data_IF_101255837385
#
_entry.id   IF_101255837385
#
_cell.length_a   1.000
_cell.length_b   1.000
_cell.length_c   1.000
_cell.angle_alpha   90.00
_cell.angle_beta   90.00
_cell.angle_gamma   90.00
#
_symmetry.space_group_name_H-M   'P 1'
#
loop_
_entity.id
_entity.type
_entity.pdbx_description
1 polymer ?
#
# COMPACT_ATOMS: atom_id res chain seq x y z
N UNK A 1 -26.81 17.68 21.47
CA UNK A 1 -25.87 17.10 22.13
C UNK A 1 -24.86 17.21 21.52
N UNK A 2 -23.99 17.84 21.54
CA UNK A 2 -23.09 18.14 20.72
C UNK A 2 -21.47 17.43 20.52
N UNK A 3 -21.45 16.43 19.83
CA UNK A 3 -20.59 15.33 19.22
C UNK A 3 -19.01 15.49 19.45
N UNK A 4 -18.75 16.76 19.26
CA UNK A 4 -17.46 17.64 19.20
C UNK A 4 -16.86 17.69 20.88
N UNK A 5 -18.04 17.84 22.09
CA UNK A 5 -17.48 17.68 23.39
C UNK A 5 -17.55 16.96 23.68
N UNK A 6 -18.27 15.63 23.57
CA UNK A 6 -17.75 13.96 23.41
C UNK A 6 -16.46 13.84 23.59
N UNK A 7 -16.21 13.93 22.08
CA UNK A 7 -14.50 13.86 21.33
C UNK A 7 -13.96 14.08 22.34
N UNK A 8 -14.00 15.60 22.75
CA UNK A 8 -12.74 16.87 23.34
C UNK A 8 -12.66 16.16 24.99
N UNK A 9 -13.79 15.30 25.81
CA UNK A 9 -13.89 14.96 26.94
C UNK A 9 -13.24 13.67 26.59
N UNK A 10 -13.58 12.66 25.78
CA UNK A 10 -12.95 11.18 25.65
C UNK A 10 -11.19 11.32 25.65
N UNK A 11 -10.76 12.68 24.99
CA UNK A 11 -9.50 12.58 24.89
C UNK A 11 -8.90 13.27 25.79
N UNK A 12 -9.20 14.17 26.36
CA UNK A 12 -8.51 14.50 28.11
C UNK A 12 -8.74 13.79 29.18
N UNK A 13 -9.23 12.67 29.07
CA UNK A 13 -9.37 10.97 29.53
C UNK A 13 -8.63 10.29 29.25
N UNK A 14 -7.65 10.34 28.10
CA UNK A 14 -6.73 9.58 27.50
C UNK A 14 -5.11 9.48 28.53
N UNK A 15 -5.00 8.18 28.74
CA UNK A 15 -3.51 8.31 29.22
C UNK A 15 -2.46 8.48 27.43
N UNK A 16 -0.80 8.95 28.63
CA UNK A 16 -0.29 9.12 27.53
C UNK A 16 0.05 7.99 26.11
N UNK A 17 -0.22 6.83 26.17
CA UNK A 17 -0.23 5.72 25.34
C UNK A 17 -1.14 5.38 24.48
N UNK A 18 -2.59 5.93 24.85
CA UNK A 18 -3.71 5.70 24.25
C UNK A 18 -3.50 7.07 23.52
N UNK A 19 -3.15 8.13 23.75
CA UNK A 19 -2.85 9.10 22.98
C UNK A 19 -1.83 8.88 22.01
N UNK A 20 -1.48 8.45 21.79
CA UNK A 20 0.20 8.04 21.19
C UNK A 20 -0.52 7.22 20.29
N UNK A 21 -1.15 6.19 20.57
CA UNK A 21 -1.87 5.21 19.76
C UNK A 21 -2.89 6.16 18.90
N UNK A 22 -3.74 6.85 19.12
CA UNK A 22 -4.72 8.08 18.60
C UNK A 22 -3.96 8.94 17.64
N UNK A 23 -2.60 9.30 17.74
CA UNK A 23 -2.02 10.21 17.10
C UNK A 23 -1.41 8.84 15.97
N UNK A 24 -0.93 8.15 15.90
CA UNK A 24 -0.25 7.15 14.97
C UNK A 24 -1.67 6.93 14.18
N UNK A 25 -2.68 6.82 14.65
CA UNK A 25 -4.41 6.22 13.82
C UNK A 25 -4.34 7.84 12.88
N UNK A 26 -4.24 9.21 13.14
CA UNK A 26 -4.26 9.98 12.26
C UNK A 26 -2.85 10.37 11.47
N UNK A 27 -2.32 9.79 11.92
CA UNK A 27 -0.96 10.12 11.11
C UNK A 27 -1.18 8.99 9.80
N UNK A 28 -1.87 7.79 9.78
CA UNK A 28 -2.02 6.73 8.88
C UNK A 28 -3.37 7.07 8.15
N UNK A 29 -4.20 8.10 8.54
CA UNK A 29 -5.41 8.45 8.25
C UNK A 29 -5.01 9.57 7.18
N UNK A 30 -4.27 10.41 7.29
CA UNK A 30 -3.89 11.35 6.73
C UNK A 30 -2.52 10.70 5.48
N UNK A 31 -1.61 9.81 5.80
CA UNK A 31 -1.15 9.01 4.43
C UNK A 31 -2.21 8.49 3.91
N UNK A 32 -3.37 7.68 3.94
CA UNK A 32 -4.12 7.03 3.13
C UNK A 32 -4.69 8.31 2.77
N UNK A 33 -5.34 9.43 2.81
CA UNK A 33 -5.65 10.40 2.16
C UNK A 33 -4.93 10.96 1.29
N UNK A 34 -3.30 11.03 1.25
CA UNK A 34 -2.97 11.47 0.33
C UNK A 34 -2.49 10.59 -0.88
N UNK A 35 -2.33 9.33 -0.36
CA UNK A 35 -2.29 8.18 -1.19
C UNK A 35 -3.79 8.19 -2.14
N UNK A 36 -4.90 8.91 -1.72
CA UNK A 36 -6.00 8.35 -2.42
C UNK A 36 -6.18 9.80 -3.38
N UNK A 37 -5.04 10.82 -3.49
CA UNK A 37 -5.48 11.73 -3.98
C UNK A 37 -3.97 11.93 -5.28
N UNK A 38 -2.91 10.78 -4.70
CA UNK A 38 -1.94 10.27 -5.80
C UNK A 38 -2.84 9.38 -6.86
N UNK A 39 -3.46 10.09 -8.00
CA UNK A 39 -3.61 9.40 -8.98
C UNK A 39 -2.70 8.22 -9.31
N UNK A 40 -3.37 6.53 -9.02
CA UNK A 40 -1.83 5.68 -9.70
C UNK A 40 -1.91 6.38 -10.93
N UNK A 41 -0.71 6.44 -11.12
CA UNK A 41 -0.15 6.16 -12.31
C UNK A 41 -0.65 5.56 -13.09
N UNK A 42 -1.89 5.35 -14.08
CA UNK A 42 -2.50 4.42 -15.33
C UNK A 42 -1.04 3.66 -16.11
N UNK A 43 -0.21 3.28 -15.66
CA UNK A 43 0.99 2.98 -16.27
C UNK A 43 0.11 2.42 -17.59
N UNK A 44 1.02 2.37 -19.30
CA UNK A 44 0.68 2.49 -20.42
C UNK A 44 1.41 0.82 -20.40
N UNK A 45 0.84 -0.04 -21.32
CA UNK A 45 0.78 -1.17 -21.60
C UNK A 45 2.51 -1.26 -22.36
N UNK A 46 2.84 -0.05 -23.22
CA UNK A 46 4.49 0.45 -23.53
C UNK A 46 5.15 0.25 -22.36
N UNK A 47 4.49 0.82 -21.42
CA UNK A 47 5.43 0.99 -20.09
C UNK A 47 5.47 -0.07 -19.22
N UNK A 48 4.51 -1.13 -19.13
CA UNK A 48 4.25 -2.69 -18.94
C UNK A 48 5.52 -3.12 -19.39
N UNK A 49 5.39 -3.28 -20.97
CA UNK A 49 5.57 -4.31 -21.74
C UNK A 49 7.44 -3.68 -21.63
N UNK A 50 7.92 -2.75 -21.56
CA UNK A 50 9.61 -1.98 -21.22
C UNK A 50 9.86 -2.57 -19.79
N UNK A 51 9.12 -2.35 -18.81
CA UNK A 51 9.46 -3.22 -17.40
C UNK A 51 9.51 -4.66 -17.71
N UNK A 52 8.81 -5.41 -18.44
CA UNK A 52 8.90 -7.15 -18.65
C UNK A 52 9.70 -7.62 -19.26
N UNK A 53 10.43 -6.61 -21.26
CA UNK A 53 11.25 -6.91 -21.71
C UNK A 53 12.44 -7.14 -21.39
N UNK A 54 12.88 -7.03 -20.57
CA UNK A 54 14.71 -7.22 -19.17
C UNK A 54 14.43 -8.77 -19.11
N UNK A 55 13.51 -9.64 -18.86
CA UNK A 55 13.14 -10.79 -18.93
C UNK A 55 13.27 -12.01 -19.99
N UNK A 56 15.16 -11.97 -20.33
CA UNK A 56 15.51 -12.66 -21.83
C UNK A 56 14.16 -14.17 -21.77
N UNK A 57 14.32 -14.71 -20.66
CA UNK A 57 13.74 -16.08 -20.81
C UNK A 57 12.21 -15.76 -20.08
N UNK A 58 11.15 -16.36 -20.77
CA UNK A 58 10.25 -16.91 -20.59
C UNK A 58 9.87 -17.41 -19.30
N UNK A 59 8.75 -17.53 -18.35
CA UNK A 59 8.64 -18.48 -17.28
C UNK A 59 7.98 -19.92 -17.84
N UNK A 60 7.65 -20.03 -19.57
CA UNK A 60 7.23 -20.97 -20.01
C UNK A 60 8.69 -21.47 -20.90
N UNK A 61 10.52 -20.95 -21.24
CA UNK A 61 10.94 -21.26 -21.24
C UNK A 61 11.68 -22.10 -20.50
N UNK A 62 11.85 -21.64 -19.11
CA UNK A 62 12.46 -22.16 -17.99
C UNK A 62 11.80 -23.30 -17.28
N UNK A 63 10.47 -23.40 -17.48
CA UNK A 63 9.59 -24.44 -17.04
C UNK A 63 9.83 -25.82 -18.36
N UNK A 64 10.19 -25.30 -19.80
CA UNK A 64 10.51 -26.10 -20.57
C UNK A 64 11.94 -27.06 -20.49
N UNK A 65 12.84 -25.65 -20.02
CA UNK A 65 14.41 -26.81 -20.00
C UNK A 65 14.66 -27.14 -18.83
N UNK A 66 13.90 -26.77 -17.50
CA UNK A 66 13.94 -28.20 -16.30
C UNK A 66 13.20 -29.57 -16.82
N UNK A 67 12.26 -29.54 -17.75
CA UNK A 67 11.97 -30.44 -18.14
C UNK A 67 12.14 -31.54 -19.41
N UNK A 68 12.86 -30.98 -20.19
CA UNK A 68 13.86 -31.25 -20.97
C UNK A 68 15.13 -32.13 -20.47
N UNK A 69 15.78 -31.34 -19.39
CA UNK A 69 17.18 -31.86 -18.36
C UNK A 69 16.89 -33.19 -17.42
N UNK A 70 15.51 -33.36 -17.18
CA UNK A 70 14.82 -34.57 -16.23
C UNK A 70 14.95 -36.03 -17.05
N UNK A 71 14.92 -36.17 -18.83
CA UNK A 71 14.54 -37.12 -18.98
C UNK A 71 15.72 -37.95 -19.42
#
# INVERSE_FOLDING_TARGET
MKLRKKIVDSINNMNDTELSLLYEQIKLMEAVKNVSHGKKKVLSIEKINEMTAISLSCWADTVSEEREESR
#
